data_IF_616853988926
#
_entry.id   IF_616853988926
#
_cell.length_a   1.000
_cell.length_b   1.000
_cell.length_c   1.000
_cell.angle_alpha   90.00
_cell.angle_beta   90.00
_cell.angle_gamma   90.00
#
_symmetry.space_group_name_H-M   'P 1'
#
loop_
_entity.id
_entity.type
_entity.pdbx_description
1 polymer ?
#
# COMPACT_ATOMS: atom_id res chain seq x y z
N UNK A 1 -3.21 20.31 -18.57
CA UNK A 1 -4.18 19.22 -18.85
C UNK A 1 -5.06 18.71 -17.59
N UNK A 2 -6.26 18.62 -18.33
CA UNK A 2 -7.21 18.10 -17.28
C UNK A 2 -7.55 17.01 -17.68
N UNK A 3 -8.18 16.01 -16.48
CA UNK A 3 -8.50 14.80 -16.50
C UNK A 3 -9.89 14.57 -17.07
N UNK A 4 -9.68 13.77 -17.72
CA UNK A 4 -11.15 13.36 -18.83
C UNK A 4 -11.94 11.90 -18.20
N UNK A 5 -13.30 12.20 -18.20
CA UNK A 5 -14.31 11.50 -18.17
C UNK A 5 -14.57 10.45 -16.90
N UNK A 6 -13.61 10.52 -15.65
CA UNK A 6 -14.74 9.98 -14.28
C UNK A 6 -14.09 10.60 -13.18
N UNK A 7 -14.94 11.09 -12.25
CA UNK A 7 -14.39 11.70 -10.73
C UNK A 7 -13.81 10.54 -10.01
N UNK A 8 -12.32 11.22 -9.27
CA UNK A 8 -11.71 10.42 -8.42
C UNK A 8 -12.49 9.00 -7.49
N UNK A 9 -14.20 9.83 -7.38
CA UNK A 9 -14.78 9.15 -6.01
C UNK A 9 -15.50 8.11 -7.19
N UNK A 10 -15.70 8.20 -8.33
CA UNK A 10 -17.01 7.32 -8.96
C UNK A 10 -16.36 5.88 -8.76
N UNK A 11 -17.67 5.38 -8.63
CA UNK A 11 -17.40 3.59 -8.06
C UNK A 11 -18.54 3.08 -9.46
N UNK A 12 -18.90 3.62 -10.37
CA UNK A 12 -19.14 3.02 -11.70
C UNK A 12 -18.46 3.34 -12.88
N UNK A 13 -18.05 1.69 -13.92
CA UNK A 13 -17.08 2.40 -14.42
C UNK A 13 -17.95 2.45 -15.58
N UNK A 14 -17.55 3.91 -16.19
CA UNK A 14 -18.23 4.45 -17.33
C UNK A 14 -17.50 4.68 -18.52
N UNK A 15 -17.46 4.11 -19.78
CA UNK A 15 -16.37 4.10 -20.98
C UNK A 15 -15.41 3.86 -20.61
N UNK A 16 -14.26 4.22 -21.27
CA UNK A 16 -12.68 3.38 -21.59
C UNK A 16 -11.80 4.31 -20.29
N UNK A 17 -12.21 4.88 -19.45
CA UNK A 17 -11.58 5.71 -18.71
C UNK A 17 -11.99 5.92 -17.47
N UNK A 18 -12.14 4.56 -16.34
CA UNK A 18 -12.80 4.39 -14.93
C UNK A 18 -12.23 5.02 -13.31
N UNK A 19 -12.26 5.42 -12.83
CA UNK A 19 -11.69 5.48 -11.80
C UNK A 19 -11.07 4.52 -11.21
N UNK A 20 -9.47 4.26 -10.32
CA UNK A 20 -8.75 3.23 -10.13
C UNK A 20 -9.96 2.15 -9.04
N UNK A 21 -10.48 3.20 -7.96
CA UNK A 21 -11.60 2.18 -7.20
C UNK A 21 -12.67 1.51 -7.49
N UNK A 22 -13.00 2.09 -8.63
CA UNK A 22 -14.04 1.65 -9.63
C UNK A 22 -13.79 0.40 -10.14
N UNK A 23 -12.41 0.39 -10.75
CA UNK A 23 -11.96 -0.91 -11.54
C UNK A 23 -11.38 -2.01 -10.27
N UNK A 24 -10.72 -1.41 -8.75
CA UNK A 24 -10.37 -2.14 -8.07
C UNK A 24 -12.02 -3.17 -7.38
N UNK A 25 -12.91 -2.73 -7.38
CA UNK A 25 -14.16 -3.18 -7.16
C UNK A 25 -14.49 -3.94 -7.78
N UNK A 26 -14.48 -3.36 -9.20
CA UNK A 26 -15.25 -4.76 -10.14
C UNK A 26 -14.45 -5.64 -10.36
N UNK A 27 -12.93 -5.77 -9.79
CA UNK A 27 -12.07 -7.34 -10.31
C UNK A 27 -12.31 -7.48 -8.82
N UNK A 28 -12.40 -7.32 -7.98
CA UNK A 28 -12.95 -8.01 -6.73
C UNK A 28 -14.10 -8.58 -6.54
N UNK A 29 -15.22 -8.02 -7.22
CA UNK A 29 -16.52 -8.81 -7.32
C UNK A 29 -16.53 -9.30 -9.11
N UNK A 30 -15.51 -9.54 -9.90
CA UNK A 30 -15.44 -10.70 -10.80
C UNK A 30 -16.64 -9.75 -12.08
N UNK A 31 -16.88 -8.49 -11.64
CA UNK A 31 -17.46 -7.81 -12.61
C UNK A 31 -16.67 -7.79 -13.98
N UNK A 32 -17.61 -6.42 -15.23
CA UNK A 32 -16.96 -6.15 -15.86
C UNK A 32 -15.97 -4.74 -16.04
N UNK A 33 -14.63 -5.17 -16.16
CA UNK A 33 -13.49 -4.12 -16.34
C UNK A 33 -12.56 -4.11 -17.64
N UNK A 34 -12.60 -5.21 -18.11
CA UNK A 34 -11.92 -5.03 -18.93
C UNK A 34 -11.23 -3.71 -19.85
N UNK A 35 -12.27 -3.08 -20.66
CA UNK A 35 -12.40 -2.32 -21.57
C UNK A 35 -11.55 -0.61 -20.99
N UNK A 36 -11.99 -0.83 -19.81
CA UNK A 36 -11.18 0.07 -18.79
C UNK A 36 -9.95 0.58 -18.39
N UNK A 37 -9.27 -0.55 -18.67
CA UNK A 37 -7.59 -0.92 -18.66
C UNK A 37 -7.05 -1.19 -19.64
N UNK A 38 -5.39 -0.85 -19.73
CA UNK A 38 -5.16 -1.22 -20.93
C UNK A 38 -4.40 -2.98 -20.92
N UNK A 39 -4.35 -3.64 -22.20
CA UNK A 39 -4.60 -4.86 -22.24
C UNK A 39 -2.82 -5.11 -21.34
N UNK A 40 -2.01 -5.02 -21.31
CA UNK A 40 -0.76 -5.22 -20.14
C UNK A 40 -1.54 -5.01 -18.78
N UNK A 41 -2.28 -3.91 -18.33
CA UNK A 41 -2.91 -3.90 -17.10
C UNK A 41 -3.56 -5.47 -16.65
N UNK A 42 -4.40 -5.39 -17.98
CA UNK A 42 -5.64 -6.58 -17.62
C UNK A 42 -4.90 -7.95 -17.48
N UNK A 43 -3.78 -8.80 -18.47
CA UNK A 43 -2.66 -9.31 -18.14
C UNK A 43 -2.27 -9.67 -16.33
N UNK A 44 -1.50 -8.43 -15.67
CA UNK A 44 -1.01 -8.26 -14.71
C UNK A 44 -2.12 -8.56 -13.12
N UNK A 45 -3.46 -7.46 -13.77
CA UNK A 45 -4.00 -8.20 -12.52
C UNK A 45 -5.10 -9.41 -12.77
N UNK A 46 -5.29 -10.18 -14.21
CA UNK A 46 -5.74 -11.98 -14.31
C UNK A 46 -4.65 -12.53 -13.57
N UNK A 47 -3.26 -12.24 -13.79
CA UNK A 47 -2.20 -13.28 -12.98
C UNK A 47 -1.95 -13.06 -11.96
N UNK A 48 -2.70 -12.12 -10.85
CA UNK A 48 -2.33 -11.43 -9.82
C UNK A 48 -3.08 -11.81 -8.84
N UNK A 49 -2.84 -12.66 -7.84
CA UNK A 49 -3.75 -12.85 -6.29
C UNK A 49 -4.47 -11.57 -5.92
N UNK A 50 -5.52 -11.14 -6.17
CA UNK A 50 -5.93 -9.83 -5.51
C UNK A 50 -6.26 -9.80 -4.52
N UNK A 51 -6.15 -8.63 -4.07
CA UNK A 51 -6.10 -8.67 -2.61
C UNK A 51 -6.78 -7.42 -1.57
N UNK A 52 -7.52 -7.27 -0.58
CA UNK A 52 -8.64 -6.48 -0.02
C UNK A 52 -7.66 -6.06 1.51
N UNK A 53 -8.05 -5.18 2.06
CA UNK A 53 -8.24 -5.20 3.75
C UNK A 53 -8.58 -5.69 4.32
N UNK A 54 -9.65 -7.16 4.26
CA UNK A 54 -10.16 -8.20 5.05
C UNK A 54 -8.80 -8.73 4.38
N UNK A 55 -8.16 -9.04 4.00
CA UNK A 55 -7.14 -10.17 3.95
C UNK A 55 -6.23 -10.49 4.96
N UNK A 56 -6.35 -8.91 5.42
CA UNK A 56 -5.00 -8.37 6.67
C UNK A 56 -5.59 -8.66 8.16
N UNK A 57 -6.96 -8.47 8.19
CA UNK A 57 -7.92 -8.73 9.55
C UNK A 57 -7.56 -9.03 10.35
N UNK A 58 -7.22 -10.80 10.15
CA UNK A 58 -6.45 -11.46 11.32
C UNK A 58 -5.54 -10.60 12.11
N UNK A 59 -4.46 -10.66 10.76
CA UNK A 59 -3.27 -9.62 11.47
C UNK A 59 -3.33 -8.84 12.17
N UNK A 60 -3.96 -8.01 11.74
CA UNK A 60 -4.34 -6.56 12.32
C UNK A 60 -4.98 -6.65 13.65
N UNK A 61 -6.31 -7.35 13.99
CA UNK A 61 -7.12 -7.80 15.12
C UNK A 61 -6.33 -8.56 15.99
N UNK A 62 -5.27 -9.72 15.83
CA UNK A 62 -4.06 -9.78 16.79
C UNK A 62 -3.46 -8.90 17.20
N UNK A 63 -2.78 -8.08 16.22
CA UNK A 63 -2.07 -6.86 16.98
C UNK A 63 -2.73 -6.26 17.47
N UNK A 64 -3.87 -5.77 17.73
CA UNK A 64 -5.00 -4.92 18.85
C UNK A 64 -5.64 -5.50 19.56
N UNK A 65 -6.08 -6.79 19.91
CA UNK A 65 -6.42 -7.06 20.58
C UNK A 65 -5.01 -7.37 22.38
N UNK A 66 -3.71 -7.34 21.30
CA UNK A 66 -2.66 -7.70 21.98
C UNK A 66 -2.01 -6.48 22.65
N UNK A 67 -2.68 -5.48 22.20
CA UNK A 67 -1.56 -4.19 22.52
C UNK A 67 -2.14 -3.26 23.54
N UNK A 68 -1.41 -2.54 24.32
CA UNK A 68 -2.32 -1.40 25.23
C UNK A 68 -1.83 -0.22 24.88
N UNK A 69 -3.00 0.99 25.47
CA UNK A 69 -3.05 2.04 24.82
C UNK A 69 -1.81 2.65 24.93
N UNK A 70 -0.76 2.67 25.82
CA UNK A 70 0.17 3.19 25.88
C UNK A 70 1.72 2.69 24.58
N UNK A 71 1.48 1.44 24.46
CA UNK A 71 1.75 1.11 22.75
C UNK A 71 1.53 1.90 21.87
N UNK A 72 0.55 2.29 21.81
CA UNK A 72 -0.61 2.30 20.43
C UNK A 72 -0.51 4.09 20.10
N UNK A 73 0.09 4.12 21.53
CA UNK A 73 0.21 6.20 21.52
C UNK A 73 1.30 6.44 20.59
N UNK A 74 2.67 5.33 21.07
CA UNK A 74 3.81 6.02 19.82
C UNK A 74 3.78 5.49 18.53
N UNK A 75 2.59 5.09 18.08
CA UNK A 75 2.38 4.64 16.64
C UNK A 75 2.09 5.78 15.75
N UNK A 76 2.67 5.96 14.46
CA UNK A 76 2.59 7.26 13.52
C UNK A 76 1.27 7.29 13.46
N UNK A 77 0.63 9.02 13.35
CA UNK A 77 -0.88 8.49 12.89
C UNK A 77 -1.79 8.75 14.27
N UNK A 78 -1.75 7.95 15.52
CA UNK A 78 -2.25 7.54 16.25
C UNK A 78 -2.25 9.33 17.26
N UNK A 79 -3.01 9.73 17.48
CA UNK A 79 -3.37 11.26 18.77
C UNK A 79 -4.34 10.72 19.65
N UNK A 80 -3.57 11.16 20.80
CA UNK A 80 -4.40 11.32 22.16
C UNK A 80 -6.06 10.80 21.86
N UNK A 81 -6.45 9.43 22.56
CA UNK A 81 -7.97 9.01 22.97
C UNK A 81 -8.10 8.14 21.85
N UNK A 82 -7.67 8.69 20.47
CA UNK A 82 -7.18 7.84 19.52
C UNK A 82 -7.71 6.16 19.34
N UNK A 83 -6.39 5.39 20.02
CA UNK A 83 -5.72 4.25 20.63
C UNK A 83 -6.87 3.58 21.77
N UNK A 84 -7.73 4.30 23.06
CA UNK A 84 -8.64 4.12 23.56
C UNK A 84 -9.94 3.40 22.62
N UNK A 85 -10.11 4.24 21.61
CA UNK A 85 -11.23 4.13 20.70
C UNK A 85 -11.23 3.07 19.79
N UNK A 86 -9.90 2.56 18.96
CA UNK A 86 -9.73 1.70 18.72
C UNK A 86 -9.71 0.35 19.48
N UNK A 87 -9.14 0.50 20.42
CA UNK A 87 -9.10 -0.97 21.71
C UNK A 87 -10.84 -1.11 21.65
N UNK A 88 -11.12 -0.13 22.56
CA UNK A 88 -12.73 -0.05 22.67
C UNK A 88 -13.98 -0.54 21.91
N UNK A 89 -13.30 -0.84 20.20
CA UNK A 89 -14.56 -1.64 19.40
C UNK A 89 -13.94 -3.02 18.48
N UNK A 90 -12.37 -2.54 18.61
CA UNK A 90 -11.70 -3.90 18.10
C UNK A 90 -12.40 -5.07 18.55
N UNK A 91 -12.61 -5.18 19.38
CA UNK A 91 -13.30 -6.19 20.28
C UNK A 91 -14.85 -6.76 20.09
N UNK A 92 -15.26 -5.72 19.47
CA UNK A 92 -16.44 -5.52 18.79
C UNK A 92 -16.77 -5.62 17.50
N UNK A 93 -16.05 -5.76 16.87
CA UNK A 93 -15.64 -5.90 15.16
C UNK A 93 -15.39 -7.27 14.88
N UNK A 94 -15.92 -7.95 13.66
CA UNK A 94 -15.25 -9.25 13.07
C UNK A 94 -14.95 -9.05 11.67
N UNK A 95 -14.68 -8.37 11.28
CA UNK A 95 -14.37 -7.18 9.78
C UNK A 95 -13.29 -6.17 9.70
N UNK A 96 -12.35 -6.06 9.13
CA UNK A 96 -11.73 -4.99 8.75
C UNK A 96 -12.85 -3.79 8.42
N UNK A 97 -13.95 -3.90 7.44
CA UNK A 97 -14.88 -2.92 7.32
C UNK A 97 -15.79 -2.25 8.13
N UNK A 98 -16.10 -3.55 9.31
CA UNK A 98 -16.59 -2.88 10.33
C UNK A 98 -16.35 -1.96 11.42
N UNK A 99 -14.99 -2.67 11.30
CA UNK A 99 -14.23 -1.60 12.52
C UNK A 99 -13.88 -0.18 11.89
N UNK A 100 -13.59 -0.05 10.39
CA UNK A 100 -13.32 1.40 9.94
C UNK A 100 -14.78 1.79 9.85
N UNK A 101 -15.88 1.69 9.79
CA UNK A 101 -17.55 1.82 9.84
C UNK A 101 -17.42 2.64 11.22
N UNK A 102 -17.12 1.59 12.61
CA UNK A 102 -17.36 1.96 13.98
C UNK A 102 -16.41 3.21 14.21
N UNK A 103 -15.05 3.22 13.57
CA UNK A 103 -14.15 4.32 13.90
C UNK A 103 -14.54 5.71 13.25
N UNK A 104 -15.15 5.49 12.36
CA UNK A 104 -15.89 6.42 11.02
C UNK A 104 -16.00 7.64 12.24
N UNK A 105 -16.08 8.69 11.98
CA UNK A 105 -16.40 10.29 12.71
C UNK A 105 -15.94 11.18 11.95
N UNK A 106 -16.60 12.64 12.40
CA UNK A 106 -16.37 14.09 11.89
C UNK A 106 -14.77 14.28 11.99
N UNK A 107 -14.20 13.54 12.65
CA UNK A 107 -12.96 13.83 13.40
C UNK A 107 -11.95 13.30 12.11
N UNK A 108 -12.58 11.86 12.01
CA UNK A 108 -11.63 11.14 11.95
C UNK A 108 -12.09 10.42 10.30
N UNK A 109 -11.58 10.58 9.15
CA UNK A 109 -11.52 10.42 7.66
C UNK A 109 -11.47 9.03 7.32
N UNK A 110 -12.37 8.57 6.90
CA UNK A 110 -11.70 7.05 6.16
C UNK A 110 -10.34 6.64 5.61
N UNK A 111 -9.84 7.81 5.13
CA UNK A 111 -7.79 7.33 4.62
C UNK A 111 -7.14 7.50 6.29
N UNK A 112 -7.44 8.43 7.24
CA UNK A 112 -7.21 8.67 7.83
C UNK A 112 -6.98 7.47 9.12
N UNK A 113 -8.06 6.99 9.32
CA UNK A 113 -8.23 5.81 10.18
C UNK A 113 -7.43 4.53 9.37
N UNK A 114 -7.64 4.26 8.52
CA UNK A 114 -6.46 2.80 7.33
C UNK A 114 -5.36 3.51 7.56
N UNK A 115 -4.83 5.01 7.07
CA UNK A 115 -3.57 4.74 7.38
C UNK A 115 -3.09 4.74 8.98
N UNK A 116 -3.66 4.85 9.97
CA UNK A 116 -3.36 4.59 11.00
C UNK A 116 -3.71 3.11 11.47
N UNK A 117 -4.29 2.30 10.93
CA UNK A 117 -4.33 1.54 11.28
C UNK A 117 -3.26 0.03 9.92
N UNK A 118 -2.93 0.99 9.44
CA UNK A 118 -1.64 0.33 8.63
C UNK A 118 -0.42 0.69 9.73
N UNK A 119 0.13 1.58 9.90
CA UNK A 119 0.89 1.91 11.04
C UNK A 119 0.96 1.17 12.14
N UNK A 120 -0.18 0.82 12.41
CA UNK A 120 -0.39 -0.14 13.83
C UNK A 120 -0.02 -1.64 13.36
N UNK A 121 -0.49 -2.47 11.95
CA UNK A 121 0.00 -3.17 11.64
C UNK A 121 1.46 -3.56 11.01
N UNK A 122 1.70 -2.69 10.58
CA UNK A 122 3.48 -2.53 10.01
C UNK A 122 4.18 -2.24 11.38
N UNK A 123 3.46 -1.91 12.63
CA UNK A 123 4.53 -1.23 13.98
C UNK A 123 5.03 0.10 13.49
N UNK A 124 4.66 0.79 12.65
CA UNK A 124 5.51 1.83 12.60
C UNK A 124 5.59 3.18 13.78
N UNK A 125 6.31 3.36 14.32
CA UNK A 125 6.84 4.62 15.20
C UNK A 125 6.70 5.98 14.98
N UNK A 126 6.31 6.95 15.71
CA UNK A 126 5.84 8.31 15.43
C UNK A 126 7.78 8.85 15.36
N UNK A 127 8.67 7.86 15.39
CA UNK A 127 10.07 8.41 15.04
C UNK A 127 10.26 9.14 13.91
N UNK A 128 10.92 9.93 13.50
CA UNK A 128 11.64 10.70 12.15
C UNK A 128 12.05 9.09 11.82
N UNK A 129 12.10 8.96 10.44
CA UNK A 129 12.56 8.03 8.82
C UNK A 129 13.16 8.88 8.26
N UNK A 130 14.49 8.93 8.44
CA UNK A 130 15.24 9.36 7.24
C UNK A 130 15.28 8.82 5.82
N UNK A 131 14.71 8.77 4.64
CA UNK A 131 14.67 8.21 3.65
C UNK A 131 16.51 8.77 3.20
N UNK A 132 17.37 7.68 2.97
CA UNK A 132 18.69 7.86 2.57
C UNK A 132 18.57 7.91 0.81
N UNK A 133 18.40 6.71 0.64
CA UNK A 133 18.04 6.23 -0.92
C UNK A 133 16.52 5.45 -1.26
N UNK A 134 16.23 5.36 -2.34
CA UNK A 134 14.79 5.15 -3.24
C UNK A 134 15.43 4.01 -4.42
N UNK A 135 14.50 2.98 -3.79
CA UNK A 135 14.54 1.52 -4.17
C UNK A 135 14.47 1.64 -5.69
N UNK A 136 15.40 1.15 -6.88
CA UNK A 136 14.77 1.15 -8.22
C UNK A 136 13.76 -0.01 -8.14
N UNK A 137 12.58 -0.22 -8.74
CA UNK A 137 11.68 -1.31 -9.19
C UNK A 137 11.64 -1.54 -10.73
N UNK A 138 11.91 -0.53 -11.15
CA UNK A 138 11.90 -1.16 -13.04
C UNK A 138 12.52 0.14 -13.73
N UNK A 139 13.04 0.07 -14.78
CA UNK A 139 14.13 0.97 -15.58
C UNK A 139 13.51 0.58 -16.95
N UNK A 140 13.22 1.28 -17.91
CA UNK A 140 13.41 1.05 -19.42
C UNK A 140 15.16 1.33 -19.79
N UNK A 141 15.32 1.39 -21.58
CA UNK A 141 16.95 1.69 -21.88
C UNK A 141 16.92 2.80 -21.17
N UNK A 142 16.37 3.96 -21.66
CA UNK A 142 16.41 5.42 -21.76
C UNK A 142 16.54 5.78 -20.05
N UNK A 143 15.71 5.22 -19.15
CA UNK A 143 15.83 5.16 -17.68
C UNK A 143 17.16 5.02 -17.35
N UNK A 144 17.95 3.86 -17.54
CA UNK A 144 19.21 2.87 -17.52
C UNK A 144 20.45 4.08 -17.71
N UNK A 145 19.92 4.89 -18.61
CA UNK A 145 21.06 5.84 -19.65
C UNK A 145 20.97 6.90 -18.47
N UNK A 146 20.07 7.62 -18.48
CA UNK A 146 19.48 8.95 -17.37
C UNK A 146 19.90 8.48 -15.57
N UNK A 147 19.74 7.28 -15.58
CA UNK A 147 20.36 7.31 -14.32
C UNK A 147 21.65 6.98 -13.75
N UNK A 148 22.02 6.49 -14.81
CA UNK A 148 24.00 6.68 -15.08
C UNK A 148 24.33 7.79 -14.75
N UNK A 149 24.08 8.61 -16.60
CA UNK A 149 24.13 10.48 -16.66
C UNK A 149 24.38 11.10 -15.65
N UNK A 150 22.82 11.10 -14.92
CA UNK A 150 22.89 11.79 -13.99
C UNK A 150 23.04 11.70 -12.49
N UNK A 151 24.38 10.49 -12.52
CA UNK A 151 24.75 9.71 -11.21
C UNK A 151 24.46 9.68 -10.10
N UNK A 152 22.96 9.14 -10.30
CA UNK A 152 21.97 8.92 -9.34
C UNK A 152 22.53 7.60 -8.31
N UNK A 153 24.04 6.81 -8.44
CA UNK A 153 23.72 5.75 -7.97
C UNK A 153 24.04 6.03 -6.50
N UNK A 154 24.55 6.76 -5.74
CA UNK A 154 24.67 7.20 -4.05
C UNK A 154 23.00 7.34 -3.62
N UNK A 155 22.02 7.70 -4.44
CA UNK A 155 20.70 7.99 -4.07
C UNK A 155 19.76 6.60 -4.64
N UNK A 156 20.11 6.07 -5.36
CA UNK A 156 18.94 4.96 -5.67
C UNK A 156 19.72 3.47 -5.29
N UNK A 157 18.58 3.00 -4.90
CA UNK A 157 19.47 0.95 -4.78
C UNK A 157 18.68 0.45 -5.79
N UNK A 158 19.55 -0.09 -6.66
CA UNK A 158 19.16 -1.33 -6.86
C UNK A 158 19.68 -2.78 -6.50
N UNK A 159 20.01 -3.08 -5.81
CA UNK A 159 20.07 -4.06 -4.72
C UNK A 159 20.12 -3.78 -3.43
N UNK A 160 19.00 -4.12 -2.55
CA UNK A 160 19.90 -3.99 -1.19
C UNK A 160 20.59 -4.58 -0.44
N UNK A 161 21.34 -3.64 -0.01
CA UNK A 161 22.79 -3.95 1.05
C UNK A 161 22.04 -4.08 2.44
N UNK A 162 23.09 -4.18 3.53
CA UNK A 162 22.88 -4.48 4.66
C UNK A 162 22.61 -3.00 4.93
N UNK A 163 23.37 -2.24 4.84
CA UNK A 163 23.80 -0.27 4.90
C UNK A 163 22.11 -0.12 4.60
N UNK A 164 21.50 -0.50 3.67
CA UNK A 164 20.65 0.42 2.88
C UNK A 164 19.79 -0.31 3.63
N UNK A 165 19.38 -2.01 4.24
CA UNK A 165 18.62 -2.62 5.47
C UNK A 165 18.23 -1.49 6.61
N UNK A 166 19.43 -1.17 7.45
CA UNK A 166 19.49 -0.63 9.24
C UNK A 166 18.80 1.03 8.51
N UNK A 167 19.05 1.51 7.65
CA UNK A 167 19.15 2.76 7.41
C UNK A 167 17.94 2.87 6.58
N UNK A 168 17.11 2.27 5.70
CA UNK A 168 16.23 2.60 4.44
C UNK A 168 15.46 1.68 4.35
N UNK A 169 15.46 0.36 5.03
CA UNK A 169 14.40 -0.45 3.99
C UNK A 169 13.56 -1.55 5.03
N UNK A 170 14.36 -1.36 6.36
CA UNK A 170 14.04 -2.42 7.21
C UNK A 170 12.03 -2.26 7.46
N UNK A 171 11.50 -0.78 7.38
CA UNK A 171 9.68 -1.01 6.95
C UNK A 171 9.16 -1.29 5.61
N UNK A 172 9.84 -1.23 4.76
CA UNK A 172 9.30 -1.70 3.60
C UNK A 172 9.66 -3.56 3.25
N UNK A 173 10.57 -3.43 3.91
CA UNK A 173 11.18 -5.27 4.10
C UNK A 173 9.66 -5.63 5.11
N UNK A 174 9.64 -5.41 6.08
CA UNK A 174 8.24 -6.12 7.32
C UNK A 174 7.02 -5.72 6.01
N UNK A 175 6.86 -4.70 5.48
CA UNK A 175 5.70 -4.54 4.84
C UNK A 175 5.42 -6.16 3.57
N UNK A 176 6.86 -6.07 3.00
CA UNK A 176 6.66 -7.04 1.87
C UNK A 176 6.17 -8.79 2.68
N UNK A 177 6.85 -8.48 4.01
CA UNK A 177 6.78 -9.61 4.58
C UNK A 177 5.39 -10.27 4.91
N UNK A 178 4.56 -9.17 5.33
CA UNK A 178 3.39 -9.33 6.02
C UNK A 178 2.10 -9.58 4.74
N UNK A 179 2.70 -8.85 3.56
CA UNK A 179 2.29 -8.84 2.35
C UNK A 179 2.36 -9.97 1.95
N UNK A 180 3.29 -10.88 1.93
CA UNK A 180 3.19 -11.98 1.02
C UNK A 180 2.47 -13.24 1.73
N UNK A 181 2.49 -12.93 3.40
CA UNK A 181 1.60 -13.77 3.95
C UNK A 181 -0.37 -13.93 3.39
N UNK A 182 -0.52 -12.57 2.29
CA UNK A 182 -2.04 -12.58 1.91
C UNK A 182 -1.57 -12.96 0.57
N UNK A 183 -0.83 -12.46 -0.12
CA UNK A 183 -0.24 -12.94 -1.61
C UNK A 183 1.02 -12.85 -2.02
N UNK A 184 0.95 -14.26 -3.17
CA UNK A 184 2.74 -14.79 -3.19
C UNK A 184 3.44 -13.82 -4.02
N UNK A 185 4.57 -13.09 -2.67
CA UNK A 185 5.10 -12.01 -3.41
C UNK A 185 6.80 -12.90 -3.24
N UNK A 186 7.62 -12.13 -3.95
CA UNK A 186 9.04 -12.50 -3.28
C UNK A 186 9.83 -10.85 -3.35
N UNK A 187 10.36 -10.53 -2.49
CA UNK A 187 11.44 -9.50 -2.29
C UNK A 187 12.46 -9.65 -3.07
N UNK A 188 13.58 -8.94 -2.56
CA UNK A 188 14.96 -8.89 -3.18
C UNK A 188 15.25 -9.27 -4.57
N UNK A 189 14.43 -9.06 -5.34
CA UNK A 189 14.41 -9.01 -6.95
C UNK A 189 14.95 -7.61 -7.57
N UNK A 190 16.13 -8.43 -8.27
CA UNK A 190 16.66 -6.33 -8.74
C UNK A 190 15.52 -6.29 -9.68
N UNK A 191 15.76 -4.91 -10.00
CA UNK A 191 14.95 -3.98 -10.82
C UNK A 191 14.97 -4.68 -12.30
N UNK A 192 13.40 -4.75 -12.63
CA UNK A 192 13.01 -5.21 -14.11
C UNK A 192 13.25 -4.29 -14.60
N UNK A 193 14.16 -4.74 -15.65
CA UNK A 193 15.12 -3.91 -17.05
C UNK A 193 13.76 -4.56 -18.40
N UNK A 194 12.59 -3.50 -18.59
CA UNK A 194 11.98 -3.52 -20.09
C UNK A 194 12.92 -2.95 -21.11
N UNK A 195 13.59 -4.12 -21.96
CA UNK A 195 13.72 -3.62 -23.62
C UNK A 195 12.46 -3.32 -24.63
N UNK A 196 12.76 -2.32 -24.84
CA UNK A 196 11.82 -1.50 -25.90
C UNK A 196 10.41 -1.29 -25.07
N UNK A 197 9.94 -0.29 -24.66
CA UNK A 197 8.98 0.09 -24.44
C UNK A 197 8.73 1.50 -25.41
N UNK A 198 7.49 0.51 -26.45
CA UNK A 198 6.96 1.39 -27.54
C UNK A 198 6.55 2.18 -27.05
N UNK A 199 6.63 3.60 -27.35
CA UNK A 199 5.26 4.68 -26.89
C UNK A 199 4.06 4.26 -27.44
#
# INVERSE_FOLDING_TARGET
MQREQSDHRDTEIKGSIASASAIRRAALEQSEYFNAVPKASLKAIRNAKLTSWEDFWIMLNYRLLTSIPQELRHIKGITEGFENRILNLVDKSNSFTELMQKLKTKRYTYTRIQRSLTNILLNIQATPFNLTKTRLLATNQLGRIFIREAALGSVVMTKVTKEDFENSYAITKRADDLYQLVSPYQWGKGPIIKKNVKE
#
